data_IF_240107455929
#
_entry.id   IF_240107455929
#
_cell.length_a   1.000
_cell.length_b   1.000
_cell.length_c   1.000
_cell.angle_alpha   90.00
_cell.angle_beta   90.00
_cell.angle_gamma   90.00
#
_symmetry.space_group_name_H-M   'P 1'
#
loop_
_entity.id
_entity.type
_entity.pdbx_description
1 polymer ?
#
# COMPACT_ATOMS: atom_id res chain seq x y z
N UNK A 1 11.37 12.54 10.59
CA UNK A 1 12.66 11.54 11.02
C UNK A 1 12.87 10.76 9.56
N UNK A 2 14.05 10.79 8.83
CA UNK A 2 14.74 10.49 7.88
C UNK A 2 14.48 9.07 8.15
N UNK A 3 14.74 7.85 7.98
CA UNK A 3 15.57 6.69 8.04
C UNK A 3 15.84 5.72 6.90
N UNK A 4 17.08 5.75 6.42
CA UNK A 4 17.53 4.80 5.37
C UNK A 4 16.92 3.32 5.48
N UNK A 5 16.66 2.95 4.22
CA UNK A 5 16.45 1.54 4.08
C UNK A 5 17.59 0.65 4.62
N UNK A 6 18.57 0.99 3.94
CA UNK A 6 20.30 0.32 4.40
C UNK A 6 20.10 -0.06 5.78
N UNK A 7 19.73 1.17 6.14
CA UNK A 7 19.73 0.99 8.17
C UNK A 7 18.87 0.36 8.84
N UNK A 8 17.55 0.24 8.17
CA UNK A 8 15.99 -0.75 8.71
C UNK A 8 16.74 -1.89 8.19
N UNK A 9 16.91 -2.23 7.04
CA UNK A 9 16.88 -3.59 6.22
C UNK A 9 18.33 -4.12 6.78
N UNK A 10 19.26 -3.75 7.65
CA UNK A 10 20.43 -4.47 7.41
C UNK A 10 20.31 -5.47 8.46
N UNK A 11 19.75 -5.81 9.01
CA UNK A 11 19.24 -7.43 9.60
C UNK A 11 17.84 -7.75 8.34
N UNK A 12 18.21 -7.64 7.68
CA UNK A 12 17.25 -8.60 6.70
C UNK A 12 15.81 -7.91 6.81
N UNK A 13 14.79 -8.03 5.59
CA UNK A 13 13.16 -7.93 5.38
C UNK A 13 12.91 -8.53 6.65
N UNK A 14 12.78 -9.64 7.30
CA UNK A 14 12.25 -10.05 8.36
C UNK A 14 12.30 -9.17 9.26
N UNK A 15 13.34 -8.49 9.46
CA UNK A 15 13.72 -7.35 10.97
C UNK A 15 12.92 -6.24 10.65
N UNK A 16 12.92 -5.95 9.28
CA UNK A 16 12.01 -4.48 8.43
C UNK A 16 11.16 -4.78 8.55
N UNK A 17 10.30 -5.70 8.42
CA UNK A 17 8.77 -5.86 9.00
C UNK A 17 8.24 -6.20 9.86
N UNK A 18 9.07 -6.52 11.10
CA UNK A 18 8.75 -6.66 12.28
C UNK A 18 8.59 -5.26 13.20
N UNK A 19 9.87 -4.44 12.88
CA UNK A 19 9.75 -3.31 13.44
C UNK A 19 8.65 -2.40 13.19
N UNK A 20 7.98 -2.68 12.21
CA UNK A 20 7.35 -1.98 12.56
C UNK A 20 5.48 -2.05 12.25
N UNK A 21 5.47 -3.58 13.30
CA UNK A 21 4.55 -3.81 13.69
C UNK A 21 3.47 -3.35 14.77
N UNK A 22 4.46 -3.08 15.96
CA UNK A 22 3.68 -1.79 17.06
C UNK A 22 3.28 -0.87 16.70
N UNK A 23 3.50 -0.06 15.88
CA UNK A 23 2.95 1.03 14.64
C UNK A 23 1.38 0.77 14.57
N UNK A 24 1.42 -0.57 13.44
CA UNK A 24 0.38 -0.97 13.13
C UNK A 24 -0.50 -1.51 14.20
N UNK A 25 -0.35 -2.06 15.70
CA UNK A 25 -1.00 -2.63 16.65
C UNK A 25 -1.88 -1.65 17.04
N UNK A 26 -1.25 -0.50 17.33
CA UNK A 26 -1.57 0.95 18.25
C UNK A 26 -2.37 1.73 17.08
N UNK A 27 -2.47 1.25 15.86
CA UNK A 27 -3.33 2.39 14.98
C UNK A 27 -4.18 2.01 14.61
N UNK A 28 -5.43 2.60 14.42
CA UNK A 28 -6.66 2.60 14.11
C UNK A 28 -7.34 2.43 12.96
N UNK A 29 -6.79 3.75 12.44
CA UNK A 29 -7.40 4.41 11.02
C UNK A 29 -6.09 4.40 10.53
N UNK A 30 -6.04 3.75 8.94
CA UNK A 30 -5.07 4.24 7.94
C UNK A 30 -5.61 4.92 7.03
N UNK A 31 -5.25 5.69 6.45
CA UNK A 31 -5.17 6.49 5.62
C UNK A 31 -4.19 6.21 4.17
N UNK A 32 -4.40 5.74 3.45
CA UNK A 32 -2.95 5.39 2.45
C UNK A 32 -2.88 5.63 1.21
N UNK A 33 -2.80 6.34 0.44
CA UNK A 33 -2.42 6.89 -0.93
C UNK A 33 -0.90 5.95 -1.49
N UNK A 34 -1.42 5.22 -2.18
CA UNK A 34 -0.28 4.32 -3.16
C UNK A 34 -0.19 4.67 -4.68
N UNK A 35 0.75 5.32 -5.16
CA UNK A 35 0.60 5.70 -6.68
C UNK A 35 1.44 4.31 -7.45
N UNK A 36 1.76 3.56 -7.26
CA UNK A 36 3.07 2.51 -7.81
C UNK A 36 2.84 1.22 -7.22
N UNK A 37 2.24 0.78 -6.16
CA UNK A 37 1.93 -0.58 -5.72
C UNK A 37 0.58 -1.07 -5.03
N UNK A 38 0.38 -2.30 -4.81
CA UNK A 38 -0.75 -2.64 -3.87
C UNK A 38 -0.10 -2.68 -2.80
N UNK A 39 -0.87 -1.62 -1.64
CA UNK A 39 -0.19 -1.47 -0.26
C UNK A 39 -0.42 -2.89 0.57
N UNK A 40 0.96 -2.98 1.52
CA UNK A 40 0.84 -4.01 2.43
C UNK A 40 -0.43 -4.69 2.86
N UNK A 41 -1.34 -3.98 3.53
CA UNK A 41 -2.69 -4.37 3.93
C UNK A 41 -3.47 -5.09 3.30
N UNK A 42 -3.26 -5.42 1.80
CA UNK A 42 -4.26 -5.80 0.97
C UNK A 42 -3.03 -6.75 0.13
N UNK A 43 -2.40 -7.52 -0.02
CA UNK A 43 -1.22 -7.77 -0.66
C UNK A 43 -1.65 -9.47 -1.02
N UNK A 44 -2.02 -10.39 -1.42
CA UNK A 44 -1.33 -11.78 -1.24
C UNK A 44 -0.25 -12.21 -1.28
N UNK A 45 0.17 -13.38 -0.34
CA UNK A 45 1.33 -14.20 -0.31
C UNK A 45 2.15 -14.39 -1.33
N UNK A 46 1.55 -14.62 -2.51
CA UNK A 46 2.31 -14.62 -3.78
C UNK A 46 3.02 -13.55 -4.37
N UNK A 47 2.23 -11.95 -4.11
CA UNK A 47 2.37 -10.99 -4.49
C UNK A 47 4.02 -10.27 -3.37
N UNK A 48 3.58 -10.69 -2.48
CA UNK A 48 4.35 -10.32 -1.24
C UNK A 48 5.49 -10.84 -1.48
N UNK A 49 5.66 -12.23 -1.87
CA UNK A 49 6.89 -12.94 -2.29
C UNK A 49 7.34 -11.93 -3.56
N UNK A 50 6.61 -11.85 -4.34
CA UNK A 50 7.60 -11.14 -5.99
C UNK A 50 7.80 -9.89 -5.50
N UNK A 51 7.16 -8.89 -4.75
CA UNK A 51 7.36 -7.57 -4.56
C UNK A 51 9.01 -7.84 -3.25
N UNK A 52 8.64 -8.39 -2.49
CA UNK A 52 9.72 -8.69 -1.40
C UNK A 52 11.45 -8.81 -2.12
N UNK A 53 11.27 -10.22 -3.21
CA UNK A 53 11.97 -10.81 -3.89
C UNK A 53 12.83 -9.86 -4.61
N UNK A 54 12.35 -9.09 -5.32
CA UNK A 54 12.53 -7.40 -6.03
C UNK A 54 13.53 -6.74 -5.40
N UNK A 55 12.73 -6.08 -3.72
CA UNK A 55 13.64 -5.39 -3.06
C UNK A 55 14.81 -6.12 -2.61
N UNK A 56 15.05 -6.74 -2.80
CA UNK A 56 15.85 -7.86 -2.11
C UNK A 56 16.88 -7.43 -3.09
N UNK A 57 16.40 -8.11 -3.83
CA UNK A 57 18.09 -8.01 -5.49
C UNK A 57 17.94 -6.62 -5.88
N UNK A 58 17.17 -5.61 -5.60
CA UNK A 58 17.65 -4.51 -6.08
C UNK A 58 18.56 -3.57 -5.28
N UNK A 59 18.21 -4.08 -4.04
CA UNK A 59 19.13 -3.59 -2.51
C UNK A 59 20.49 -4.31 -2.32
N UNK A 60 20.75 -5.60 -2.83
CA UNK A 60 21.54 -6.48 -2.27
C UNK A 60 21.39 -7.12 -0.99
N UNK A 61 19.95 -7.32 -0.61
CA UNK A 61 19.52 -7.75 0.94
C UNK A 61 20.48 -9.10 1.26
N UNK A 62 20.40 -9.63 2.62
CA UNK A 62 20.48 -11.45 3.17
C UNK A 62 18.78 -11.81 2.05
N UNK A 63 19.04 -13.23 2.15
CA UNK A 63 18.13 -13.95 1.40
C UNK A 63 17.15 -14.18 2.58
N UNK A 64 16.31 -13.58 3.29
CA UNK A 64 15.45 -13.77 4.45
C UNK A 64 13.85 -13.76 4.21
N UNK A 65 13.49 -13.66 2.91
CA UNK A 65 12.17 -13.40 1.72
C UNK A 65 11.21 -14.09 2.66
N UNK A 66 11.63 -15.88 2.68
CA UNK A 66 10.38 -16.40 3.26
C UNK A 66 9.73 -15.94 4.80
N UNK A 67 10.80 -15.54 5.49
CA UNK A 67 10.47 -15.15 6.70
C UNK A 67 9.90 -14.01 6.70
N UNK A 68 10.11 -13.20 6.14
CA UNK A 68 9.61 -11.90 5.57
C UNK A 68 8.08 -11.82 5.40
N UNK A 69 7.82 -12.43 4.16
CA UNK A 69 6.17 -13.01 3.90
C UNK A 69 5.77 -13.66 5.12
N UNK A 70 5.90 -14.45 5.56
CA UNK A 70 5.71 -14.57 7.00
C UNK A 70 4.98 -13.57 8.04
N UNK A 71 5.88 -13.00 8.62
CA UNK A 71 5.55 -11.88 9.14
C UNK A 71 4.40 -10.73 8.53
N UNK A 72 4.69 -10.58 7.18
CA UNK A 72 3.26 -9.49 6.94
C UNK A 72 2.61 -10.24 6.46
N UNK A 73 2.24 -11.40 5.99
CA UNK A 73 0.93 -12.43 6.30
C UNK A 73 0.39 -11.85 7.52
N UNK A 74 0.85 -12.03 8.20
CA UNK A 74 0.31 -12.57 10.05
C UNK A 74 -0.03 -10.90 10.00
N UNK A 75 0.89 -9.53 9.97
CA UNK A 75 0.60 -8.42 10.20
C UNK A 75 -0.62 -8.23 9.42
N UNK A 76 -0.89 -8.43 8.01
CA UNK A 76 -2.20 -8.22 7.66
C UNK A 76 -3.22 -8.58 7.51
N UNK A 77 -3.14 -9.70 8.73
CA UNK A 77 -5.07 -10.20 10.04
C UNK A 77 -5.40 -8.70 10.21
N UNK A 78 -4.80 -8.21 11.01
CA UNK A 78 -5.33 -6.83 11.31
C UNK A 78 -6.53 -5.98 10.22
N UNK A 79 -6.58 -6.43 9.23
CA UNK A 79 -7.61 -6.01 8.03
C UNK A 79 -9.29 -6.16 8.44
N UNK A 80 -8.69 -7.69 8.92
CA UNK A 80 -10.24 -8.32 9.51
C UNK A 80 -10.73 -7.79 10.80
N UNK A 81 -9.83 -7.05 11.48
CA UNK A 81 -10.66 -6.37 12.90
C UNK A 81 -11.25 -5.23 12.81
N UNK A 82 -11.16 -4.35 13.96
CA UNK A 82 -12.23 -3.03 13.91
C UNK A 82 -11.61 -1.70 13.02
N UNK A 83 -10.06 -1.98 12.85
CA UNK A 83 -9.33 -0.93 12.04
C UNK A 83 -10.03 -0.65 10.73
N UNK A 84 -10.01 1.13 10.46
CA UNK A 84 -10.35 1.26 9.84
C UNK A 84 -9.56 1.37 8.08
N UNK A 85 -9.74 1.04 6.91
CA UNK A 85 -8.49 1.32 6.46
C UNK A 85 -9.07 2.03 5.13
N UNK A 86 -9.07 3.46 4.72
CA UNK A 86 -9.43 3.76 3.35
C UNK A 86 -8.00 3.88 2.33
N UNK A 87 -7.85 3.52 1.37
CA UNK A 87 -7.03 3.00 0.65
C UNK A 87 -7.28 3.62 -1.12
N UNK A 88 -6.36 4.76 -1.49
CA UNK A 88 -6.73 5.34 -2.45
C UNK A 88 -5.00 4.36 -3.67
N UNK A 89 -5.55 4.22 -4.59
CA UNK A 89 -4.80 3.34 -5.77
C UNK A 89 -4.72 3.96 -7.01
N UNK A 90 -3.93 4.41 -7.37
CA UNK A 90 -3.81 4.77 -9.41
C UNK A 90 -4.22 3.80 -9.87
N UNK A 91 -5.27 3.95 -11.00
CA UNK A 91 -5.25 2.77 -11.76
C UNK A 91 -4.55 2.17 -12.15
N UNK A 92 -3.09 2.78 -12.60
CA UNK A 92 -2.04 2.14 -13.15
C UNK A 92 -1.31 1.03 -12.35
N UNK A 93 -1.37 1.30 -10.81
CA UNK A 93 -1.21 -0.14 -9.64
C UNK A 93 -1.60 -1.24 -10.37
N UNK A 94 -2.87 -1.28 -10.85
CA UNK A 94 -3.31 -2.47 -11.06
C UNK A 94 -2.93 -3.16 -12.16
N UNK A 95 -1.70 -2.53 -13.20
CA UNK A 95 -1.50 -2.84 -14.29
C UNK A 95 0.17 -3.20 -14.12
N UNK A 96 0.94 -3.00 -13.28
CA UNK A 96 1.94 -3.39 -13.23
C UNK A 96 2.14 -4.89 -12.75
N UNK A 97 3.10 -5.48 -13.35
CA UNK A 97 2.95 -6.92 -13.69
C UNK A 97 3.74 -7.55 -12.58
N UNK A 98 4.06 -7.27 -11.02
CA UNK A 98 4.19 -7.74 -9.74
C UNK A 98 4.00 -9.06 -10.05
N UNK A 99 4.97 -10.18 -10.25
CA UNK A 99 4.74 -11.26 -9.84
C UNK A 99 4.60 -12.36 -11.15
N UNK A 100 4.21 -11.17 -12.37
CA UNK A 100 3.73 -12.06 -13.56
C UNK A 100 1.82 -11.76 -13.51
N UNK A 101 1.49 -12.56 -14.60
CA UNK A 101 0.36 -12.40 -14.67
C UNK A 101 -0.53 -12.93 -13.73
N UNK A 102 -0.54 -14.42 -13.54
CA UNK A 102 -1.23 -15.38 -12.24
C UNK A 102 -1.14 -14.60 -11.23
N UNK A 103 -0.08 -14.07 -10.93
CA UNK A 103 0.18 -13.62 -9.30
C UNK A 103 -0.78 -12.05 -9.08
N UNK A 104 -1.06 -11.73 -10.42
CA UNK A 104 -1.72 -10.15 -10.34
C UNK A 104 -3.05 -10.57 -10.44
N UNK A 105 -3.53 -11.75 -11.24
CA UNK A 105 -4.76 -12.04 -10.85
C UNK A 105 -5.53 -12.35 -9.61
N UNK A 106 -4.49 -13.15 -9.21
CA UNK A 106 -4.77 -13.54 -7.69
C UNK A 106 -5.11 -12.37 -7.06
N UNK A 107 -4.03 -11.51 -7.28
CA UNK A 107 -3.99 -10.14 -6.21
C UNK A 107 -5.30 -9.15 -6.46
N UNK A 108 -5.63 -9.21 -7.60
CA UNK A 108 -6.82 -8.03 -7.78
C UNK A 108 -7.95 -8.80 -7.67
N UNK A 109 -7.98 -10.17 -7.77
CA UNK A 109 -9.09 -11.15 -6.86
C UNK A 109 -9.32 -10.43 -5.93
N UNK A 110 -8.46 -11.23 -4.88
CA UNK A 110 -8.11 -10.45 -3.28
C UNK A 110 -8.43 -9.24 -2.96
N UNK A 111 -8.28 -7.95 -3.84
CA UNK A 111 -8.56 -6.61 -3.70
C UNK A 111 -10.41 -6.53 -4.27
N UNK A 112 -11.18 -7.26 -4.80
CA UNK A 112 -12.00 -7.39 -4.80
C UNK A 112 -13.00 -8.09 -3.77
N UNK A 113 -12.25 -8.87 -2.87
CA UNK A 113 -12.85 -9.89 -1.85
C UNK A 113 -12.78 -8.36 -0.74
N UNK A 114 -11.96 -8.16 -0.58
CA UNK A 114 -11.81 -7.09 0.77
C UNK A 114 -12.01 -6.08 0.66
N UNK A 115 -12.65 -5.41 -0.85
CA UNK A 115 -13.76 -4.47 -1.39
C UNK A 115 -14.96 -4.79 -0.17
N UNK A 116 -15.52 -6.10 0.00
CA UNK A 116 -16.42 -6.35 0.55
C UNK A 116 -16.62 -6.21 2.05
N UNK A 117 -15.36 -6.15 2.94
CA UNK A 117 -14.67 -5.27 4.19
C UNK A 117 -15.58 -4.55 4.61
N UNK A 118 -16.36 -4.62 5.75
CA UNK A 118 -17.03 -3.22 6.15
C UNK A 118 -15.69 -2.05 6.88
N UNK A 119 -14.71 -2.58 7.23
CA UNK A 119 -13.66 -1.99 7.56
C UNK A 119 -12.95 -1.36 6.34
N UNK A 120 -12.69 -1.69 5.50
CA UNK A 120 -11.91 -1.50 3.84
C UNK A 120 -12.59 -0.53 2.95
N UNK A 121 -11.87 0.80 2.65
CA UNK A 121 -12.50 1.28 1.92
C UNK A 121 -11.33 1.29 0.85
N UNK A 122 -11.58 1.08 -0.46
CA UNK A 122 -10.70 1.19 -1.51
C UNK A 122 -11.33 2.29 -3.11
N UNK A 123 -10.49 3.28 -3.35
CA UNK A 123 -11.01 4.12 -4.36
C UNK A 123 -9.76 3.90 -5.54
N UNK A 124 -10.19 3.39 -6.13
CA UNK A 124 -9.26 3.86 -7.81
C UNK A 124 -9.51 5.11 -8.07
N UNK A 125 -8.11 5.67 -8.53
CA UNK A 125 -8.09 6.89 -8.80
C UNK A 125 -7.91 6.45 -10.96
N UNK A 126 -8.80 7.44 -11.64
CA UNK A 126 -9.00 6.12 -12.95
C UNK A 126 -7.58 6.91 -13.45
N UNK A 127 -7.69 6.74 -14.84
CA UNK A 127 -6.27 6.80 -15.13
C UNK A 127 -6.43 8.17 -16.50
N UNK A 128 -7.75 8.97 -16.85
CA UNK A 128 -8.58 10.09 -16.99
C UNK A 128 -9.07 10.61 -16.19
N UNK A 129 -8.68 10.26 -15.06
CA UNK A 129 -8.75 11.78 -14.27
C UNK A 129 -8.19 12.65 -14.39
N UNK A 130 -8.99 14.19 -14.33
CA UNK A 130 -8.66 15.52 -14.27
C UNK A 130 -7.16 15.82 -13.52
N UNK A 131 -5.92 16.09 -13.67
CA UNK A 131 -5.03 15.91 -13.12
C UNK A 131 -4.67 17.82 -13.05
N UNK A 132 -5.21 18.43 -13.30
CA UNK A 132 -5.35 20.01 -13.82
C UNK A 132 -4.94 20.37 -12.05
N UNK A 133 -6.32 20.09 -11.02
CA UNK A 133 -5.92 20.40 -9.36
C UNK A 133 -5.05 19.89 -8.89
N UNK A 134 -4.30 18.49 -8.78
CA UNK A 134 -3.97 17.92 -8.37
C UNK A 134 -3.29 16.63 -8.80
N UNK A 135 -1.77 16.49 -9.64
CA UNK A 135 -0.68 15.46 -9.77
C UNK A 135 -0.95 14.56 -9.06
N UNK A 136 -0.07 13.07 -9.23
CA UNK A 136 0.34 12.73 -8.46
C UNK A 136 1.49 12.81 -7.78
N UNK A 137 1.50 12.34 -6.30
CA UNK A 137 2.44 12.77 -4.98
C UNK A 137 3.03 11.43 -4.52
N UNK A 138 3.85 11.74 -3.45
CA UNK A 138 5.02 10.58 -3.54
C UNK A 138 3.32 9.47 -2.85
N UNK A 139 3.71 8.22 -2.52
CA UNK A 139 3.36 7.11 -1.65
C UNK A 139 3.07 7.34 -0.65
N UNK A 140 2.18 7.99 0.58
CA UNK A 140 2.21 7.85 2.23
C UNK A 140 1.32 6.90 2.34
N UNK A 141 1.61 6.56 4.20
CA UNK A 141 0.91 5.80 4.92
C UNK A 141 0.36 6.83 6.12
N UNK A 142 -0.90 7.37 6.46
CA UNK A 142 -1.18 7.97 7.76
C UNK A 142 -1.79 7.45 8.58
N UNK A 143 -1.37 7.15 9.65
CA UNK A 143 -1.24 6.47 11.08
C UNK A 143 -2.41 7.55 11.42
N UNK A 144 -3.66 7.34 12.21
CA UNK A 144 -4.69 8.16 12.84
C UNK A 144 -4.46 9.45 12.20
N UNK A 145 -3.99 10.33 13.29
CA UNK A 145 -3.50 11.50 12.62
C UNK A 145 -2.47 12.42 13.74
N UNK A 146 -1.56 11.34 13.42
CA UNK A 146 -0.22 11.03 14.49
C UNK A 146 0.41 11.09 14.01
N UNK A 147 0.95 10.16 12.58
CA UNK A 147 1.96 10.06 12.17
C UNK A 147 2.19 9.59 10.20
N UNK A 148 2.84 10.31 9.53
CA UNK A 148 3.04 9.86 8.53
C UNK A 148 3.98 9.06 8.18
N UNK A 149 3.88 8.07 7.09
CA UNK A 149 5.13 7.53 6.85
C UNK A 149 5.12 8.11 5.43
N UNK A 150 6.32 7.98 4.73
CA UNK A 150 6.82 8.45 3.11
C UNK A 150 7.52 7.61 2.72
N UNK A 151 7.36 7.27 1.23
CA UNK A 151 7.97 6.10 0.96
C UNK A 151 9.01 6.59 -0.03
N UNK A 152 10.38 6.73 0.13
CA UNK A 152 11.57 7.38 -0.53
C UNK A 152 12.41 6.17 -1.30
N UNK A 153 13.26 6.60 -2.31
CA UNK A 153 14.07 5.56 -3.12
C UNK A 153 14.81 5.28 -1.98
N UNK A 154 15.67 6.27 -1.23
CA UNK A 154 16.83 5.73 -0.22
C UNK A 154 16.65 5.57 0.92
N UNK A 155 14.91 6.07 1.48
CA UNK A 155 14.83 6.08 3.05
C UNK A 155 13.02 6.04 3.12
N UNK A 156 12.54 5.62 4.48
CA UNK A 156 11.46 6.24 4.67
C UNK A 156 11.76 8.03 5.45
N UNK A 157 10.70 8.34 4.90
CA UNK A 157 10.30 9.91 6.04
C UNK A 157 9.12 9.78 6.76
N UNK A 158 9.51 9.51 8.30
CA UNK A 158 8.74 10.06 8.97
C UNK A 158 8.11 10.92 9.90
N UNK A 159 6.83 11.72 9.28
CA UNK A 159 6.08 12.84 9.80
C UNK A 159 5.39 12.75 10.77
N UNK A 160 5.47 13.90 11.95
CA UNK A 160 4.41 14.05 12.99
C UNK A 160 4.73 15.51 13.23
N UNK A 161 4.89 16.19 12.65
CA UNK A 161 4.92 17.96 12.79
C UNK A 161 3.14 18.25 12.29
N UNK A 162 2.14 18.81 13.37
CA UNK A 162 0.92 19.05 13.17
C UNK A 162 0.58 19.39 12.48
N UNK A 163 1.66 20.47 11.60
CA UNK A 163 1.14 21.22 9.79
C UNK A 163 1.40 20.41 8.84
N UNK A 164 2.52 19.11 9.01
CA UNK A 164 2.39 18.56 7.67
C UNK A 164 1.41 17.66 7.90
N UNK A 165 1.04 17.10 9.11
CA UNK A 165 -0.06 16.01 8.98
C UNK A 165 -1.09 16.47 8.39
N UNK A 166 -1.74 17.76 8.67
CA UNK A 166 -2.74 18.50 8.33
C UNK A 166 -2.58 18.65 6.97
N UNK A 167 -1.58 18.41 6.42
CA UNK A 167 -0.90 19.10 4.66
C UNK A 167 -1.40 17.35 4.06
N UNK A 168 -0.76 16.17 5.07
CA UNK A 168 -0.96 14.90 4.42
C UNK A 168 -2.71 14.36 4.50
N UNK A 169 -3.09 15.13 5.14
CA UNK A 169 -4.50 14.88 5.50
C UNK A 169 -5.46 15.53 4.62
N UNK A 170 -5.26 17.00 4.41
CA UNK A 170 -5.83 17.47 2.93
C UNK A 170 -5.62 17.01 1.75
N UNK A 171 -4.12 16.27 1.60
CA UNK A 171 -4.34 15.96 -0.04
C UNK A 171 -4.70 14.62 -0.44
N UNK A 172 -4.98 13.67 0.79
CA UNK A 172 -5.70 12.66 0.68
C UNK A 172 -7.26 12.61 0.63
N UNK A 173 -7.38 13.72 1.23
CA UNK A 173 -8.94 14.65 1.18
C UNK A 173 -9.00 14.50 -0.77
N UNK A 174 -7.97 15.39 -0.93
CA UNK A 174 -8.30 16.25 -2.13
C UNK A 174 -7.77 14.56 -3.71
N UNK A 175 -6.85 14.39 -3.30
CA UNK A 175 -6.75 12.83 -3.87
C UNK A 175 -8.70 11.86 -3.69
N UNK A 176 -9.03 11.43 -2.92
CA UNK A 176 -10.13 10.78 -2.61
C UNK A 176 -11.12 11.46 -3.47
N UNK A 177 -11.32 12.55 -3.47
CA UNK A 177 -12.16 13.38 -4.87
C UNK A 177 -12.30 12.73 -6.02
N UNK A 178 -10.78 12.77 -6.58
CA UNK A 178 -10.71 11.70 -7.92
C UNK A 178 -11.14 10.56 -7.99
N UNK A 179 -11.15 9.92 -6.90
CA UNK A 179 -11.58 8.50 -6.61
C UNK A 179 -12.97 8.05 -7.08
N UNK A 180 -12.96 6.69 -7.80
CA UNK A 180 -14.70 6.13 -8.14
C UNK A 180 -14.44 4.88 -6.83
N UNK A 181 -15.56 4.71 -6.63
CA UNK A 181 -16.11 3.68 -5.29
C UNK A 181 -16.92 2.41 -5.70
N UNK A 182 -17.11 1.31 -4.87
CA UNK A 182 -18.33 0.61 -4.70
C UNK A 182 -18.02 0.12 -6.57
N UNK A 183 -19.81 0.03 -7.05
CA UNK A 183 -19.16 -0.51 -8.36
C UNK A 183 -18.28 -0.06 -9.62
N UNK A 184 -18.03 0.84 -9.59
CA UNK A 184 -17.12 1.37 -11.01
C UNK A 184 -16.07 1.44 -10.36
N UNK A 185 -15.18 1.20 -9.43
CA UNK A 185 -13.61 0.92 -8.66
C UNK A 185 -13.90 -1.37 -8.73
N UNK A 186 -14.82 -1.53 -8.53
CA UNK A 186 -14.72 -2.66 -9.02
C UNK A 186 -14.95 -3.22 -10.74
N UNK A 187 -15.86 -2.49 -11.55
CA UNK A 187 -15.49 -2.69 -12.90
C UNK A 187 -14.12 -2.50 -13.02
N UNK A 188 -13.20 -1.42 -13.08
CA UNK A 188 -12.09 -0.62 -13.25
C UNK A 188 -11.00 -2.77 -13.01
N UNK A 189 -11.24 -2.91 -11.75
CA UNK A 189 -10.83 -3.78 -11.32
C UNK A 189 -10.90 -5.69 -11.91
N UNK A 190 -12.33 -5.89 -12.52
CA UNK A 190 -12.44 -6.80 -13.55
C UNK A 190 -12.14 -6.89 -14.46
N UNK A 191 -12.38 -5.70 -15.44
CA UNK A 191 -11.63 -5.49 -16.77
C UNK A 191 -10.37 -5.55 -17.14
N UNK A 192 -9.63 -5.26 -15.73
CA UNK A 192 -7.98 -5.01 -15.37
C UNK A 192 -7.62 -6.88 -15.78
N UNK A 193 -8.07 -7.32 -14.82
CA UNK A 193 -8.12 -8.94 -14.61
C UNK A 193 -8.48 -9.59 -15.87
N UNK A 194 -10.02 -9.07 -16.66
CA UNK A 194 -9.85 -9.43 -18.11
C UNK A 194 -8.80 -9.63 -19.02
N UNK A 195 -8.00 -8.45 -18.96
CA UNK A 195 -7.05 -7.55 -19.68
C UNK A 195 -5.64 -8.45 -19.71
N UNK A 196 -5.57 -9.15 -18.60
CA UNK A 196 -3.93 -9.64 -17.98
C UNK A 196 -4.07 -10.90 -19.09
N UNK A 197 -4.91 -11.86 -19.66
CA UNK A 197 -4.56 -12.75 -20.55
C UNK A 197 -6.15 -14.00 -20.53
#
# INVERSE_FOLDING_TARGET
MYVEWRKMERHGLKWAQESVVPLWERTERFRIYSPWLIPGPVQTASYITALLTSIRDRRGLIDDVPAAVKVRVEKQQVVYGKRKFAILLEESVLRYRIGGTEVMAGQLGYLLSVMALPSVSIGIIPQDADRSGLWPVEGFFLYDDELVNVELISAHLTVVQKNELAMYARTFSELAELAVYGPAAREIITATIESLG
#
